data_IF_613559976112
#
_entry.id   IF_613559976112
#
_cell.length_a   1.000
_cell.length_b   1.000
_cell.length_c   1.000
_cell.angle_alpha   90.00
_cell.angle_beta   90.00
_cell.angle_gamma   90.00
#
_symmetry.space_group_name_H-M   'P 1'
#
loop_
_entity.id
_entity.type
_entity.pdbx_description
1 polymer ?
#
# COMPACT_ATOMS: atom_id res chain seq x y z
N UNK A 1 -28.56 13.21 8.71
CA UNK A 1 -27.28 13.45 8.67
C UNK A 1 -26.96 13.02 7.38
N UNK A 2 -27.08 11.49 7.26
CA UNK A 2 -26.33 10.52 5.42
C UNK A 2 -27.20 11.66 4.31
N UNK A 3 -28.04 12.27 4.07
CA UNK A 3 -27.78 13.21 2.98
C UNK A 3 -26.84 14.28 2.63
N UNK A 4 -26.26 15.02 3.64
CA UNK A 4 -25.26 15.85 3.48
C UNK A 4 -24.21 15.28 3.41
N UNK A 5 -23.87 14.29 3.88
CA UNK A 5 -22.79 13.41 3.41
C UNK A 5 -22.53 12.97 1.90
N UNK A 6 -23.98 12.41 1.29
CA UNK A 6 -23.62 11.68 -0.21
C UNK A 6 -23.65 13.04 -1.02
N UNK A 7 -24.12 14.06 -0.42
CA UNK A 7 -23.75 15.38 -1.06
C UNK A 7 -22.90 16.11 -1.50
N UNK A 8 -21.54 15.74 -0.36
CA UNK A 8 -20.29 16.00 -0.28
C UNK A 8 -19.57 15.20 -1.10
N UNK A 9 -19.82 13.64 -0.89
CA UNK A 9 -19.44 12.59 -2.05
C UNK A 9 -19.49 13.09 -3.31
N UNK A 10 -20.68 13.61 -3.78
CA UNK A 10 -20.99 13.69 -5.45
C UNK A 10 -20.06 14.75 -5.68
N UNK A 11 -19.98 15.59 -4.65
CA UNK A 11 -19.18 17.06 -5.76
C UNK A 11 -17.81 16.46 -6.01
N UNK A 12 -17.15 15.14 -5.12
CA UNK A 12 -15.60 14.73 -4.38
C UNK A 12 -15.28 13.63 -5.73
N UNK A 13 -16.43 12.98 -5.74
CA UNK A 13 -16.29 12.07 -6.99
C UNK A 13 -16.11 12.58 -8.83
N UNK A 14 -17.09 13.73 -8.95
CA UNK A 14 -17.21 14.07 -10.07
C UNK A 14 -15.78 14.94 -10.29
N UNK A 15 -14.73 15.09 -9.88
CA UNK A 15 -13.83 15.54 -10.00
C UNK A 15 -12.69 14.74 -9.77
N UNK A 16 -12.87 13.24 -10.39
CA UNK A 16 -11.55 12.81 -9.52
C UNK A 16 -11.61 11.24 -10.68
N UNK A 17 -12.91 10.58 -10.72
CA UNK A 17 -13.41 9.38 -11.44
C UNK A 17 -14.42 9.44 -12.26
N UNK A 18 -14.72 10.78 -13.39
CA UNK A 18 -16.11 10.35 -14.10
C UNK A 18 -16.01 9.14 -14.97
N UNK A 19 -15.40 8.15 -15.16
CA UNK A 19 -15.48 6.92 -15.82
C UNK A 19 -15.93 5.87 -14.66
N UNK A 20 -16.32 5.96 -13.38
CA UNK A 20 -16.80 5.01 -12.36
C UNK A 20 -18.23 5.40 -12.17
N UNK A 21 -19.21 4.51 -11.84
CA UNK A 21 -21.00 4.80 -11.07
C UNK A 21 -20.78 5.32 -9.95
N UNK A 22 -21.16 6.59 -10.02
CA UNK A 22 -21.45 7.31 -8.26
C UNK A 22 -21.36 5.83 -7.37
N UNK A 23 -22.95 5.33 -7.85
CA UNK A 23 -23.29 4.42 -6.42
C UNK A 23 -21.90 2.95 -6.35
N UNK A 24 -21.22 2.79 -7.64
CA UNK A 24 -20.32 2.22 -7.17
C UNK A 24 -19.24 2.12 -6.45
N UNK A 25 -19.06 4.21 -6.44
CA UNK A 25 -18.18 4.49 -5.52
C UNK A 25 -18.37 4.89 -3.77
N UNK A 26 -19.49 4.85 -3.64
CA UNK A 26 -20.09 4.72 -2.68
C UNK A 26 -20.21 3.37 -2.04
N UNK A 27 -20.43 2.36 -2.59
CA UNK A 27 -20.29 0.85 -2.49
C UNK A 27 -18.78 0.65 -1.69
N UNK A 28 -18.08 1.45 -3.01
CA UNK A 28 -16.45 0.91 -2.35
C UNK A 28 -16.30 1.52 -1.11
N UNK A 29 -16.48 3.14 -1.20
CA UNK A 29 -16.01 3.92 0.12
C UNK A 29 -16.89 3.25 1.70
N UNK A 30 -18.06 2.29 0.84
CA UNK A 30 -19.01 1.92 2.62
C UNK A 30 -18.13 0.54 2.76
N UNK A 31 -16.97 -0.49 1.98
CA UNK A 31 -16.59 -1.58 1.87
C UNK A 31 -16.02 -1.98 3.44
N UNK A 32 -16.10 -3.03 3.56
CA UNK A 32 -15.04 -2.96 5.03
C UNK A 32 -13.78 -3.61 4.78
N UNK A 33 -12.94 -3.15 3.75
CA UNK A 33 -11.64 -2.72 3.84
C UNK A 33 -11.25 -1.46 3.46
N UNK A 34 -12.15 -0.83 3.23
CA UNK A 34 -12.02 1.07 3.08
C UNK A 34 -11.93 1.25 4.18
N UNK A 35 -12.05 0.86 5.51
CA UNK A 35 -11.32 1.18 6.59
C UNK A 35 -9.76 0.91 6.65
N UNK A 36 -9.33 0.47 6.10
CA UNK A 36 -7.80 -0.05 6.27
C UNK A 36 -7.08 1.06 5.33
N UNK A 37 -7.95 2.25 4.88
CA UNK A 37 -7.46 3.14 3.82
C UNK A 37 -7.66 4.87 4.07
N UNK A 38 -8.47 4.68 4.76
CA UNK A 38 -9.17 5.74 5.76
C UNK A 38 -10.16 5.80 6.98
N UNK A 39 -10.42 6.50 8.04
CA UNK A 39 -11.48 6.39 8.82
C UNK A 39 -12.56 7.01 8.43
N UNK A 40 -12.57 8.20 7.47
CA UNK A 40 -13.77 8.97 7.00
C UNK A 40 -14.15 8.95 5.62
N UNK A 41 -15.61 8.80 5.42
CA UNK A 41 -15.70 8.45 4.00
C UNK A 41 -14.88 9.54 2.69
N UNK A 42 -15.34 10.40 3.36
CA UNK A 42 -14.63 11.91 1.79
C UNK A 42 -13.06 11.87 1.83
N UNK A 43 -12.07 11.39 3.07
CA UNK A 43 -10.80 10.73 2.74
C UNK A 43 -10.70 9.27 1.76
N UNK A 44 -11.44 8.39 2.12
CA UNK A 44 -12.07 7.04 1.43
C UNK A 44 -11.88 7.44 -0.33
N UNK A 45 -12.98 8.48 -0.84
CA UNK A 45 -13.68 8.50 -2.04
C UNK A 45 -11.94 9.27 -2.80
N UNK A 46 -10.74 9.56 -2.06
CA UNK A 46 -9.85 10.45 -3.12
C UNK A 46 -8.90 8.73 -2.86
N UNK A 47 -9.06 7.81 -2.36
CA UNK A 47 -8.57 6.83 -2.75
C UNK A 47 -9.35 5.05 -2.90
N UNK A 48 -10.15 5.51 -4.43
CA UNK A 48 -11.27 4.15 -4.51
C UNK A 48 -10.54 3.47 -5.17
N UNK A 49 -8.81 3.59 -5.90
CA UNK A 49 -8.37 2.66 -6.87
C UNK A 49 -8.09 1.85 -5.60
N UNK A 50 -7.20 2.49 -5.10
CA UNK A 50 -6.15 1.80 -3.68
C UNK A 50 -7.30 0.81 -2.91
N UNK A 51 -8.22 1.19 -2.80
CA UNK A 51 -9.99 0.94 -1.95
C UNK A 51 -9.66 -0.78 -3.27
N UNK A 52 -10.49 -0.27 -4.50
CA UNK A 52 -10.82 -1.30 -5.01
C UNK A 52 -10.27 -2.41 -5.32
N UNK A 53 -8.48 -2.09 -4.98
CA UNK A 53 -7.37 -2.88 -5.15
C UNK A 53 -7.19 -3.75 -4.35
N UNK A 54 -7.72 -3.64 -3.35
CA UNK A 54 -7.65 -4.25 -1.77
C UNK A 54 -8.62 -5.68 -1.61
N UNK A 55 -9.82 -5.39 -2.58
CA UNK A 55 -10.93 -6.80 -2.95
C UNK A 55 -10.49 -7.46 -3.83
N UNK A 56 -10.94 -8.17 -3.92
CA UNK A 56 -10.53 -9.94 -4.74
C UNK A 56 -11.70 -10.02 -5.34
N UNK A 57 -12.00 -10.51 -6.35
CA UNK A 57 -13.32 -10.56 -7.59
C UNK A 57 -14.31 -10.82 -6.66
N UNK A 58 -14.16 -11.73 -6.14
CA UNK A 58 -15.20 -12.28 -5.45
C UNK A 58 -16.11 -11.80 -4.28
N UNK A 59 -14.90 -11.12 -3.46
CA UNK A 59 -15.37 -10.19 -2.53
C UNK A 59 -16.22 -9.32 -2.69
N UNK A 60 -15.61 -8.62 -4.11
CA UNK A 60 -17.02 -7.30 -4.94
C UNK A 60 -18.12 -8.06 -5.11
N UNK A 61 -17.97 -9.26 -5.57
CA UNK A 61 -19.61 -10.00 -5.76
C UNK A 61 -20.27 -10.21 -4.73
N UNK A 62 -19.63 -10.51 -3.63
CA UNK A 62 -20.33 -10.27 -2.37
C UNK A 62 -20.52 -9.03 -1.72
N UNK A 63 -20.76 -8.38 -2.21
CA UNK A 63 -20.97 -6.48 -2.01
C UNK A 63 -22.45 -6.23 -2.14
N UNK A 64 -23.40 -6.18 -1.11
CA UNK A 64 -24.65 -5.64 -1.78
C UNK A 64 -25.26 -4.98 -2.93
N UNK A 65 -25.71 -4.81 -3.64
CA UNK A 65 -26.17 -3.61 -5.07
C UNK A 65 -24.84 -3.94 -5.70
N UNK A 66 -23.68 -4.71 -5.68
CA UNK A 66 -22.80 -4.91 -6.80
C UNK A 66 -22.98 -6.49 -7.57
N UNK A 67 -23.68 -6.72 -8.51
CA UNK A 67 -23.59 -7.67 -9.71
C UNK A 67 -22.07 -7.94 -10.69
N UNK A 68 -22.37 -8.71 -11.22
CA UNK A 68 -20.96 -9.51 -11.87
C UNK A 68 -20.94 -8.02 -13.16
N UNK A 69 -21.57 -7.39 -13.76
CA UNK A 69 -21.95 -6.02 -14.94
C UNK A 69 -20.79 -5.03 -13.82
N UNK A 70 -21.06 -4.57 -12.67
CA UNK A 70 -20.42 -3.56 -11.50
C UNK A 70 -19.18 -3.90 -11.26
N UNK A 71 -18.97 -4.95 -11.25
CA UNK A 71 -17.61 -6.04 -10.78
C UNK A 71 -16.93 -6.18 -12.07
N UNK A 72 -17.38 -6.26 -13.25
CA UNK A 72 -16.59 -6.14 -14.55
C UNK A 72 -16.40 -4.17 -15.16
N UNK A 73 -17.44 -3.71 -14.76
CA UNK A 73 -16.77 -2.20 -14.85
C UNK A 73 -15.76 -1.77 -13.94
N UNK A 74 -15.68 -1.90 -12.58
CA UNK A 74 -14.66 -1.90 -11.98
C UNK A 74 -13.13 -1.89 -12.43
N UNK A 75 -13.46 -3.67 -12.50
CA UNK A 75 -12.48 -4.41 -13.11
C UNK A 75 -11.65 -3.71 -14.53
N UNK A 76 -12.70 -2.64 -15.29
CA UNK A 76 -12.21 -2.14 -16.72
C UNK A 76 -11.76 -1.17 -16.15
N UNK A 77 -12.53 -0.06 -15.16
CA UNK A 77 -12.02 1.53 -14.93
C UNK A 77 -10.70 0.86 -14.46
N UNK A 78 -10.25 0.05 -13.56
CA UNK A 78 -9.24 -0.08 -12.91
C UNK A 78 -7.62 -0.41 -13.74
N UNK A 79 -8.48 -1.09 -14.81
CA UNK A 79 -7.27 -1.13 -16.13
C UNK A 79 -7.21 -0.41 -16.34
N UNK A 80 -8.21 0.45 -17.28
CA UNK A 80 -7.25 2.09 -17.52
C UNK A 80 -6.78 3.04 -17.10
N UNK A 81 -6.55 2.35 -15.68
CA UNK A 81 -5.42 3.35 -14.40
C UNK A 81 -4.19 2.88 -13.90
N UNK A 82 -4.14 1.34 -14.97
CA UNK A 82 -2.51 0.74 -14.54
C UNK A 82 -3.09 -0.26 -13.28
N UNK A 83 -4.58 0.00 -12.70
CA UNK A 83 -4.82 -0.50 -11.57
C UNK A 83 -5.10 -2.48 -11.52
N UNK A 84 -5.21 -3.17 -10.81
CA UNK A 84 -5.84 -4.95 -10.60
C UNK A 84 -6.38 -5.16 -9.17
N UNK A 85 -7.62 -5.91 -9.46
CA UNK A 85 -7.99 -6.61 -8.06
C UNK A 85 -6.91 -7.24 -7.31
N UNK A 86 -6.87 -7.60 -6.15
CA UNK A 86 -5.93 -8.45 -5.60
C UNK A 86 -6.58 -10.10 -5.89
N UNK A 87 -5.21 -10.85 -6.45
CA UNK A 87 -5.34 -12.27 -5.80
C UNK A 87 -5.80 -12.71 -4.96
N UNK A 88 -6.95 -14.13 -4.99
CA UNK A 88 -7.17 -14.91 -3.75
C UNK A 88 -5.73 -15.18 -3.44
N UNK A 89 -4.87 -15.04 -3.64
CA UNK A 89 -3.48 -15.70 -2.57
C UNK A 89 -2.66 -14.66 -2.39
N UNK A 90 -3.28 -13.41 -2.86
CA UNK A 90 -2.21 -12.51 -2.38
C UNK A 90 -2.58 -11.47 -1.57
N UNK A 91 -1.46 -11.17 0.26
CA UNK A 91 -1.60 -10.73 0.83
C UNK A 91 -2.34 -9.39 1.24
N UNK A 92 -3.16 -8.62 2.00
CA UNK A 92 -4.04 -7.15 2.49
C UNK A 92 -2.32 -6.44 2.44
N UNK A 93 -1.25 -7.00 3.12
CA UNK A 93 -0.22 -6.28 3.61
C UNK A 93 0.84 -5.81 2.20
N UNK A 94 0.53 -7.11 1.50
CA UNK A 94 1.75 -7.06 0.00
C UNK A 94 1.13 -5.60 -1.00
N UNK A 95 -0.46 -5.93 -1.24
CA UNK A 95 -1.29 -4.86 -1.61
C UNK A 95 -0.95 -3.49 -1.36
N UNK A 96 -1.32 -3.29 0.02
CA UNK A 96 -1.19 -1.71 0.78
C UNK A 96 0.34 -1.59 0.77
N UNK A 97 1.20 -2.29 0.94
CA UNK A 97 2.82 -1.99 0.39
C UNK A 97 2.99 -1.09 -0.74
N UNK A 98 2.76 -2.01 -1.92
CA UNK A 98 2.80 -0.76 -3.17
C UNK A 98 2.45 0.56 -3.00
N UNK A 99 1.29 0.60 -2.40
CA UNK A 99 0.47 1.94 -2.42
C UNK A 99 1.28 3.22 -1.58
N UNK A 100 2.27 2.46 -0.96
CA UNK A 100 3.28 3.29 -0.02
C UNK A 100 4.41 3.72 -0.66
N UNK A 101 4.59 2.94 -1.68
CA UNK A 101 6.15 2.75 -2.89
C UNK A 101 5.06 3.90 -4.50
N UNK A 102 4.33 3.88 -4.44
CA UNK A 102 3.66 4.48 -5.40
C UNK A 102 3.08 6.87 -5.06
N UNK A 103 3.24 6.66 -3.38
CA UNK A 103 2.78 8.11 -3.41
C UNK A 103 4.22 8.24 -3.01
N UNK A 104 5.08 8.87 -3.16
CA UNK A 104 6.52 9.62 -2.47
C UNK A 104 6.15 10.70 -1.83
N UNK A 105 4.81 11.37 -2.03
CA UNK A 105 4.15 12.73 -1.44
C UNK A 105 4.02 12.77 -0.20
N UNK A 106 3.55 11.92 0.47
CA UNK A 106 3.18 11.78 1.24
C UNK A 106 3.95 11.55 2.78
N UNK A 107 5.45 11.24 2.20
CA UNK A 107 6.62 10.97 3.45
C UNK A 107 6.64 12.80 3.77
N UNK A 108 6.37 13.63 4.11
CA UNK A 108 6.70 14.58 4.99
C UNK A 108 6.04 14.92 6.23
N UNK A 109 6.03 13.76 7.28
CA UNK A 109 5.99 13.58 8.55
C UNK A 109 6.40 12.38 9.21
N UNK A 110 7.29 11.98 9.75
CA UNK A 110 8.00 11.24 10.89
C UNK A 110 7.55 9.77 10.72
N UNK A 111 8.18 8.86 10.18
CA UNK A 111 8.94 7.82 10.86
C UNK A 111 10.85 7.72 10.74
N UNK A 112 11.38 8.30 12.15
CA UNK A 112 12.83 8.30 12.42
C UNK A 112 12.25 6.84 12.93
N UNK A 113 12.37 5.33 12.40
CA UNK A 113 12.94 4.07 12.54
C UNK A 113 14.63 3.78 12.64
N UNK A 114 15.49 4.30 14.33
CA UNK A 114 16.59 4.21 13.92
C UNK A 114 17.08 1.94 13.15
N UNK A 115 16.90 1.81 12.22
CA UNK A 115 17.20 0.65 11.55
C UNK A 115 18.66 0.54 12.57
N UNK A 116 19.02 -0.17 13.53
CA UNK A 116 20.12 -0.48 13.90
C UNK A 116 21.40 -1.43 12.86
N UNK A 117 21.65 -0.75 12.08
CA UNK A 117 22.58 -1.87 11.21
C UNK A 117 24.03 -2.12 12.21
N UNK A 118 23.90 -3.06 12.66
CA UNK A 118 24.82 -3.91 13.46
C UNK A 118 25.02 -5.66 12.95
N UNK A 119 25.28 -5.73 11.54
CA UNK A 119 25.77 -6.97 11.22
C UNK A 119 26.80 -6.35 9.42
N UNK A 120 28.01 -6.71 10.00
CA UNK A 120 29.09 -7.22 10.30
C UNK A 120 30.37 -7.40 9.80
N UNK A 121 31.84 -7.61 10.33
CA UNK A 121 32.40 -7.74 9.38
C UNK A 121 33.50 -8.16 10.79
N UNK A 122 33.72 -9.49 10.87
CA UNK A 122 35.35 -10.44 10.92
C UNK A 122 36.01 -9.90 9.58
N UNK A 123 37.71 -10.13 10.09
CA UNK A 123 38.31 -10.99 9.31
C UNK A 123 39.00 -11.89 9.47
N UNK A 124 39.49 -13.03 9.31
CA UNK A 124 40.57 -14.35 9.92
C UNK A 124 41.63 -13.94 8.54
N UNK A 125 42.79 -13.98 9.26
CA UNK A 125 44.10 -14.35 8.88
C UNK A 125 44.78 -13.86 7.91
N UNK A 126 46.11 -14.17 8.12
CA UNK A 126 47.38 -14.62 7.21
C UNK A 126 48.46 -13.20 7.01
N UNK A 127 49.37 -13.08 7.75
CA UNK A 127 50.81 -13.11 7.68
C UNK A 127 51.48 -12.03 6.95
N UNK A 128 52.23 -11.25 7.57
CA UNK A 128 53.73 -11.10 7.08
C UNK A 128 54.69 -11.01 7.89
N UNK A 129 55.92 -12.02 7.72
CA UNK A 129 57.63 -12.06 8.22
C UNK A 129 58.40 -10.68 7.98
N UNK A 130 59.05 -10.54 9.59
CA UNK A 130 59.98 -9.95 9.69
C UNK A 130 60.49 -10.26 10.54
N UNK A 131 61.93 -11.05 10.87
CA UNK A 131 63.02 -10.93 11.89
C UNK A 131 63.61 -9.76 11.18
N UNK A 132 64.88 -9.51 12.26
CA UNK A 132 65.50 -10.11 12.96
C UNK A 132 66.09 -9.53 14.17
N UNK A 133 67.59 -10.27 14.88
CA UNK A 133 68.33 -9.90 15.89
C UNK A 133 67.94 -9.25 17.34
N UNK A 134 68.51 -10.34 18.30
CA UNK A 134 69.15 -10.15 19.31
C UNK A 134 69.71 -9.93 20.81
N UNK A 135 70.44 -10.61 21.35
CA UNK A 135 70.86 -10.37 22.73
C UNK A 135 69.57 -11.10 23.34
N UNK A 136 70.12 -12.17 24.19
CA UNK A 136 71.51 -12.34 24.72
C UNK A 136 71.73 -11.99 26.30
N UNK A 137 71.84 -13.39 27.23
CA UNK A 137 72.56 -13.37 29.02
C UNK A 137 71.38 -13.23 29.90
N UNK A 138 71.95 -14.10 30.57
CA UNK A 138 71.86 -14.44 32.36
C UNK A 138 70.14 -14.32 33.16
N UNK A 139 70.03 -14.65 33.70
CA UNK A 139 71.13 -15.96 34.97
C UNK A 139 70.31 -17.56 34.82
#
# INVERSE_FOLDING_TARGET
MQLRVELTLRRAFEQSYGQLPERIAVILVHSPLAALVGREPLTRMKYLLEIASLHTRAELLAQPGLGQIGVRRIEKWMAAHGHRLRDVGESLDSVICHFAFRNPSVRKGSRRCPLSSAIASAPEEHLHEVAPQGRGLHL
#
